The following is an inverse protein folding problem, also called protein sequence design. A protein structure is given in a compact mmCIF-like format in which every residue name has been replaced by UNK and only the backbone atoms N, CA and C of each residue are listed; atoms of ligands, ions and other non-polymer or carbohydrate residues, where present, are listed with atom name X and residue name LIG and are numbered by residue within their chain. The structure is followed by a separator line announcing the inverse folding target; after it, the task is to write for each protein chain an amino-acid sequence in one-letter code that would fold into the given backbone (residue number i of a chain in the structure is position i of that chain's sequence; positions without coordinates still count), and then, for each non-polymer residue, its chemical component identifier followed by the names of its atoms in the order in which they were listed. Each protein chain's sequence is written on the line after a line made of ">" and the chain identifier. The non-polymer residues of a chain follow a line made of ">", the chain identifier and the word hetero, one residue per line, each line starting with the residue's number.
data_IF_642256583354
#
_entry.id   IF_642256583354
#
_cell.length_a   1.000
_cell.length_b   1.000
_cell.length_c   1.000
_cell.angle_alpha   90.00
_cell.angle_beta   90.00
_cell.angle_gamma   90.00
#
_symmetry.space_group_name_H-M   'P 1'
#
loop_
_entity.id
_entity.type
_entity.pdbx_description
1 polymer ?
#
# COMPACT_ATOMS: atom_id res chain seq x y z
N UNK A 1 11.87 -18.73 4.60
CA UNK A 1 11.51 -19.06 3.16
C UNK A 1 13.03 -18.43 2.52
N UNK A 2 13.87 -19.59 2.39
CA UNK A 2 14.64 -19.83 2.07
C UNK A 2 14.90 -20.22 0.30
N UNK A 3 14.01 -20.15 -0.54
CA UNK A 3 13.73 -20.26 -1.94
C UNK A 3 13.83 -19.68 -2.87
N UNK A 4 14.43 -18.67 -2.44
CA UNK A 4 14.87 -17.24 -3.58
C UNK A 4 15.71 -16.27 -3.11
N UNK A 5 16.51 -15.73 -3.68
CA UNK A 5 17.72 -14.94 -3.28
C UNK A 5 17.22 -13.54 -3.29
N UNK A 6 17.82 -12.62 -2.49
CA UNK A 6 16.90 -11.48 -2.42
C UNK A 6 16.48 -10.74 -3.90
N UNK A 7 17.57 -10.61 -4.92
CA UNK A 7 17.40 -10.12 -5.81
C UNK A 7 16.35 -10.75 -6.55
N UNK A 8 15.98 -12.11 -6.81
CA UNK A 8 14.80 -12.73 -7.28
C UNK A 8 13.52 -12.42 -6.33
N UNK A 9 13.52 -12.40 -5.31
CA UNK A 9 12.46 -11.54 -4.34
C UNK A 9 11.92 -10.28 -4.56
N UNK A 10 13.03 -8.96 -4.85
CA UNK A 10 12.98 -7.59 -5.77
C UNK A 10 12.62 -7.94 -6.81
N UNK A 11 12.96 -8.65 -7.53
CA UNK A 11 12.47 -9.20 -9.00
C UNK A 11 10.88 -9.59 -9.36
N UNK A 12 10.84 -10.40 -8.55
CA UNK A 12 9.02 -10.68 -8.19
C UNK A 12 8.24 -9.76 -7.32
N UNK A 13 8.77 -8.94 -6.77
CA UNK A 13 7.70 -8.03 -5.76
C UNK A 13 7.75 -7.15 -6.90
N UNK A 14 8.75 -6.41 -7.57
CA UNK A 14 8.29 -5.33 -9.56
C UNK A 14 6.91 -6.24 -10.18
N UNK A 15 7.36 -7.36 -10.45
CA UNK A 15 5.79 -8.33 -10.88
C UNK A 15 5.18 -8.09 -10.66
N UNK A 16 4.86 -8.34 -9.05
CA UNK A 16 3.37 -8.22 -8.31
C UNK A 16 2.84 -6.90 -8.64
N UNK A 17 4.28 -5.68 -8.75
CA UNK A 17 3.53 -4.46 -9.07
C UNK A 17 2.53 -4.24 -10.24
N UNK A 18 3.45 -4.64 -11.06
CA UNK A 18 2.87 -4.63 -12.42
C UNK A 18 1.50 -5.16 -12.97
N UNK A 19 1.27 -6.59 -11.94
CA UNK A 19 0.13 -7.11 -12.38
C UNK A 19 -0.84 -6.68 -11.31
N UNK A 20 -0.67 -5.73 -10.36
CA UNK A 20 -1.54 -5.11 -9.38
C UNK A 20 -2.02 -4.22 -10.10
N UNK A 21 -1.38 -3.26 -11.09
CA UNK A 21 -1.85 -2.24 -11.80
C UNK A 21 -2.58 -2.50 -12.78
N UNK A 22 -2.51 -3.57 -13.55
CA UNK A 22 -3.32 -4.05 -14.65
C UNK A 22 -4.34 -4.85 -14.12
N UNK A 23 -4.73 -5.62 -12.86
CA UNK A 23 -5.53 -5.70 -12.40
C UNK A 23 -6.42 -4.64 -11.56
N UNK A 24 -6.08 -4.01 -10.85
CA UNK A 24 -6.40 -2.62 -10.64
C UNK A 24 -7.26 -2.10 -12.40
N UNK A 25 -6.38 -1.62 -13.25
CA UNK A 25 -7.14 -0.94 -14.40
C UNK A 25 -8.48 -1.93 -15.34
N UNK A 26 -8.56 -3.07 -14.29
CA UNK A 26 -9.80 -3.74 -14.45
C UNK A 26 -11.10 -4.25 -14.04
N UNK A 27 -10.81 -3.40 -12.67
CA UNK A 27 -11.71 -3.43 -11.51
C UNK A 27 -11.30 -4.18 -10.92
N UNK A 28 -10.60 -5.24 -11.19
CA UNK A 28 -9.82 -6.59 -9.95
C UNK A 28 -9.59 -6.26 -8.52
N UNK A 29 -10.71 -5.39 -7.95
CA UNK A 29 -9.71 -4.79 -6.92
C UNK A 29 -9.40 -5.86 -6.06
N UNK A 30 -10.08 -6.84 -5.28
CA UNK A 30 -9.18 -8.38 -5.00
C UNK A 30 -7.84 -8.52 -5.21
N UNK A 31 -8.18 -8.87 -6.12
CA UNK A 31 -7.07 -9.65 -7.59
C UNK A 31 -5.58 -8.70 -7.19
N UNK A 32 -5.86 -7.06 -7.39
CA UNK A 32 -5.26 -6.29 -7.43
C UNK A 32 -4.74 -5.59 -6.14
N UNK A 33 -5.28 -5.94 -5.14
CA UNK A 33 -4.82 -6.09 -3.23
C UNK A 33 -4.22 -7.25 -2.97
N UNK A 34 -4.13 -8.34 -3.62
CA UNK A 34 -3.49 -9.64 -3.26
C UNK A 34 -2.00 -9.28 -3.63
N UNK A 35 -1.96 -8.97 -4.99
CA UNK A 35 -0.71 -9.26 -5.59
C UNK A 35 0.14 -7.85 -5.03
N UNK A 36 -0.29 -6.37 -5.03
CA UNK A 36 0.35 -5.48 -4.14
C UNK A 36 0.60 -5.97 -2.74
N UNK A 37 -0.22 -6.81 -1.75
CA UNK A 37 0.45 -6.89 -0.19
C UNK A 37 1.87 -8.10 -0.51
N UNK A 38 1.01 -9.02 -1.62
CA UNK A 38 2.21 -10.66 -1.80
C UNK A 38 3.69 -9.18 -2.29
N UNK A 39 3.26 -8.38 -3.12
CA UNK A 39 5.11 -7.93 -3.64
C UNK A 39 5.47 -6.96 -2.24
N UNK A 40 4.40 -6.44 -1.14
CA UNK A 40 5.10 -6.15 -0.34
C UNK A 40 6.13 -7.25 0.94
N UNK A 41 5.70 -8.21 1.17
CA UNK A 41 5.34 -9.65 1.66
C UNK A 41 7.06 -10.11 1.54
N UNK A 42 7.40 -9.85 0.05
CA UNK A 42 8.67 -10.14 -0.52
C UNK A 42 10.09 -9.67 -0.31
N UNK A 43 9.80 -8.43 -0.06
CA UNK A 43 10.47 -7.46 1.12
C UNK A 43 10.56 -7.16 2.05
N UNK A 44 11.84 -7.22 2.78
CA UNK A 44 12.44 -7.29 4.00
C UNK A 44 11.69 -6.35 4.92
N UNK A 45 10.87 -6.43 5.62
CA UNK A 45 10.16 -5.30 6.63
C UNK A 45 11.20 -4.28 7.32
N UNK A 46 11.75 -4.49 7.67
CA UNK A 46 12.96 -3.88 8.69
C UNK A 46 13.69 -2.79 7.50
N UNK A 47 13.86 -2.90 5.84
CA UNK A 47 14.70 -2.32 5.59
C UNK A 47 13.98 -2.06 3.73
N UNK A 48 12.59 -2.23 4.08
CA UNK A 48 11.98 -2.01 2.41
C UNK A 48 11.73 -0.60 1.96
N UNK A 49 11.55 -0.07 3.45
CA UNK A 49 10.93 1.58 3.43
C UNK A 49 12.66 2.32 2.71
N UNK A 50 13.48 1.78 3.36
CA UNK A 50 14.70 2.16 3.41
C UNK A 50 15.42 1.99 1.79
N UNK A 51 15.49 0.80 1.38
CA UNK A 51 16.10 0.45 0.24
C UNK A 51 15.13 0.41 -0.99
N UNK A 52 13.83 0.47 -0.67
CA UNK A 52 12.96 0.12 -2.25
C UNK A 52 11.97 0.74 -1.88
N UNK A 53 12.01 2.19 -1.60
CA UNK A 53 11.06 3.27 -0.77
C UNK A 53 10.21 3.20 -2.22
N UNK A 54 10.57 3.53 -3.46
CA UNK A 54 9.41 3.69 -4.51
C UNK A 54 8.45 3.10 -4.88
N UNK A 55 8.92 1.29 -4.60
CA UNK A 55 8.12 0.38 -4.87
C UNK A 55 7.20 -0.27 -3.25
N UNK A 56 7.64 0.23 -2.54
CA UNK A 56 7.26 -0.15 -1.32
C UNK A 56 5.46 1.10 -1.45
N UNK A 57 6.09 2.41 -1.74
CA UNK A 57 4.98 2.86 -1.31
C UNK A 57 3.62 2.79 -3.04
N UNK A 58 4.10 2.29 -3.97
CA UNK A 58 3.67 2.21 -4.93
C UNK A 58 2.64 0.85 -4.52
N UNK A 59 3.28 0.00 -4.62
CA UNK A 59 2.34 -1.29 -3.68
C UNK A 59 1.66 -0.78 -2.65
N UNK A 60 1.41 -0.29 -2.08
CA UNK A 60 0.91 0.42 -0.84
C UNK A 60 -0.08 0.89 -0.74
N UNK A 61 -0.15 2.49 -1.98
CA UNK A 61 -0.88 3.44 -2.65
C UNK A 61 -1.77 2.51 -3.25
N UNK A 62 -1.43 1.18 -4.02
CA UNK A 62 -2.53 -0.06 -4.66
C UNK A 62 -3.09 -0.52 -3.55
N UNK A 63 -2.14 -1.13 -2.50
CA UNK A 63 -3.13 -2.20 -2.04
C UNK A 63 -4.14 -1.12 -0.99
N UNK A 64 -3.90 -0.06 -0.55
CA UNK A 64 -4.60 0.72 0.30
C UNK A 64 -6.16 1.20 -0.75
N UNK A 65 -5.98 1.43 -1.71
CA UNK A 65 -6.96 1.74 -3.08
C UNK A 65 -8.14 1.07 -3.08
N UNK A 66 -7.68 -0.35 -3.48
CA UNK A 66 -8.04 -1.41 -3.16
C UNK A 66 -8.92 -1.94 -2.22
N UNK A 67 -8.07 -1.68 -1.03
CA UNK A 67 -8.95 -2.64 -0.01
C UNK A 67 -9.87 -1.17 0.86
N UNK A 68 -10.03 -0.38 -0.30
CA UNK A 68 -11.35 0.74 0.16
C UNK A 68 -11.77 0.59 -0.72
N UNK A 69 -11.84 0.08 -2.01
CA UNK A 69 -12.77 -0.26 -3.17
C UNK A 69 -13.86 -1.72 -2.70
N UNK A 70 -12.90 -2.92 -1.78
CA UNK A 70 -13.88 -4.11 -1.27
C UNK A 70 -14.65 -3.83 0.29
N UNK A 71 -14.10 -2.40 0.43
CA UNK A 71 -14.82 -2.41 1.86
C UNK A 71 -13.83 -2.68 2.88
N UNK A 72 -12.78 -3.37 2.89
CA UNK A 72 -11.88 -3.39 4.05
C UNK A 72 -11.47 -2.31 4.82
N UNK A 73 -11.68 -1.66 5.74
CA UNK A 73 -11.64 -0.24 6.45
C UNK A 73 -10.36 -0.80 7.24
N UNK A 74 -10.44 -1.80 8.18
CA UNK A 74 -9.61 -2.28 9.07
C UNK A 74 -8.12 -2.17 8.47
N UNK A 75 -8.33 -3.05 7.13
CA UNK A 75 -6.80 -3.42 6.49
C UNK A 75 -6.46 -1.61 5.79
N UNK A 76 -7.12 -0.98 5.58
CA UNK A 76 -6.66 0.08 4.92
C UNK A 76 -6.27 0.85 5.78
N UNK A 77 -6.81 1.71 7.08
CA UNK A 77 -6.15 2.01 8.02
C UNK A 77 -4.71 1.67 8.53
N UNK A 78 -4.41 0.07 8.66
CA UNK A 78 -3.35 -0.49 8.72
C UNK A 78 -1.65 0.19 8.13
N UNK A 79 -2.45 -0.31 6.41
CA UNK A 79 -1.56 0.11 4.83
C UNK A 79 -1.26 1.39 5.55
N UNK A 80 -2.16 2.53 5.56
CA UNK A 80 -2.16 3.95 5.57
C UNK A 80 -1.22 4.72 6.98
N UNK A 81 -1.58 3.60 8.10
CA UNK A 81 -0.65 4.20 8.90
C UNK A 81 0.77 3.66 8.70
N UNK A 82 0.96 2.50 8.53
CA UNK A 82 2.59 2.48 7.39
C UNK A 82 2.85 3.49 6.32
N UNK A 83 2.18 3.85 5.58
CA UNK A 83 2.63 4.90 5.09
C UNK A 83 3.15 6.22 5.60
N UNK A 84 2.38 6.76 6.26
CA UNK A 84 2.62 7.78 7.53
C UNK A 84 3.75 7.52 8.28
N UNK A 85 3.85 6.43 8.59
CA UNK A 85 5.27 6.08 9.48
C UNK A 85 6.54 6.09 8.46
N UNK A 86 6.69 6.08 7.41
CA UNK A 86 7.59 5.68 7.01
C UNK A 86 7.48 6.97 5.35
N UNK A 87 7.23 7.61 5.26
CA UNK A 87 7.11 8.66 3.96
C UNK A 87 7.96 9.81 4.71
N UNK A 88 9.15 9.81 3.00
CA UNK A 88 10.29 10.80 3.02
C UNK A 88 9.38 12.27 2.39
N UNK A 89 8.50 12.09 1.61
CA UNK A 89 7.76 13.79 1.39
C UNK A 89 6.74 13.72 1.85
N UNK A 90 6.28 15.01 2.05
CA UNK A 90 4.91 15.36 2.65
C UNK A 90 3.94 14.74 1.33
N UNK A 91 4.21 15.12 -0.02
CA UNK A 91 3.05 14.72 -1.38
C UNK A 91 3.13 13.48 -1.46
N UNK A 92 3.59 12.37 -1.06
CA UNK A 92 3.84 10.56 -1.10
C UNK A 92 2.48 10.60 0.08
N UNK A 93 2.33 11.46 1.17
CA UNK A 93 1.31 11.11 1.94
C UNK A 93 0.05 11.61 1.54
N UNK A 94 -0.01 13.06 0.62
CA UNK A 94 -1.12 13.10 0.28
C UNK A 94 -2.29 12.30 -0.40
N UNK A 95 -1.55 11.76 -1.50
CA UNK A 95 -2.31 10.68 -2.36
C UNK A 95 -2.42 9.41 -1.60
N UNK A 96 -1.75 8.71 -0.97
CA UNK A 96 -2.14 7.94 -0.07
C UNK A 96 -3.28 7.87 0.96
N UNK A 97 -3.04 8.93 1.39
CA UNK A 97 -3.82 9.57 3.04
C UNK A 97 -5.71 10.20 2.54
N UNK A 98 -5.43 10.93 1.38
CA UNK A 98 -6.62 11.23 0.98
C UNK A 98 -7.55 10.36 0.52
N UNK A 99 -7.12 8.91 0.04
CA UNK A 99 -8.11 8.08 0.39
C UNK A 99 -9.11 7.48 1.19
N UNK A 100 -7.98 7.81 2.70
CA UNK A 100 -7.94 7.97 4.18
C UNK A 100 -9.14 9.13 4.56
N UNK A 101 -8.99 10.14 4.11
CA UNK A 101 -9.71 11.50 4.58
C UNK A 101 -10.99 11.33 4.11
N UNK A 102 -11.29 10.64 2.79
CA UNK A 102 -12.60 10.69 2.36
C UNK A 102 -13.47 9.52 3.20
N UNK A 103 -12.79 8.57 3.36
CA UNK A 103 -13.64 7.33 4.26
C UNK A 103 -13.82 7.72 5.58
N UNK A 104 -12.67 8.05 6.19
CA UNK A 104 -12.97 9.07 7.84
C UNK A 104 -13.60 10.23 7.92
N UNK A 105 -13.60 10.71 6.75
CA UNK A 105 -14.77 12.03 6.67
C UNK A 105 -16.42 11.00 6.35
N UNK A 106 -16.68 10.22 5.72
CA UNK A 106 -17.83 9.54 5.94
C UNK A 106 -18.12 8.96 6.89
N UNK A 107 -17.50 8.26 7.76
CA UNK A 107 -17.21 7.42 8.56
C UNK A 107 -17.32 8.16 9.71
N UNK A 108 -17.68 9.68 10.17
CA UNK A 108 -17.59 10.56 11.17
C UNK A 108 -16.81 10.98 12.19
N UNK A 109 -15.20 10.39 11.72
CA UNK A 109 -14.10 10.49 12.49
C UNK A 109 -13.21 11.10 12.69
N UNK A 110 -13.82 12.65 11.85
CA UNK A 110 -13.06 13.55 11.83
C UNK A 110 -12.04 14.39 13.03
N UNK A 111 -12.26 13.37 14.18
CA UNK A 111 -11.38 14.11 15.15
C UNK A 111 -9.75 13.56 15.46
N UNK A 112 -9.68 12.61 14.71
CA UNK A 112 -8.38 11.61 14.29
C UNK A 112 -7.64 12.27 13.57
N UNK A 113 -7.79 13.55 12.38
CA UNK A 113 -7.49 13.54 11.43
C UNK A 113 -6.87 14.88 11.40
N UNK A 114 -7.37 15.59 12.56
CA UNK A 114 -7.09 16.97 13.35
C UNK A 114 -6.33 16.97 14.26
N UNK A 115 -5.47 15.83 14.77
CA UNK A 115 -4.94 15.62 16.07
C UNK A 115 -3.26 16.17 15.34
N UNK A 116 -2.64 17.43 15.06
CA UNK A 116 -1.62 17.79 15.44
C UNK A 116 -0.64 18.41 15.81
#
# INVERSE_FOLDING_TARGET
>A
DALYQPAEKLQLARWNQRAARIASSRFEFQTASNLAQSGLRLLKPETRWDEHYDLCLDLTKIAVRMEMCVGNIDRCGKLAKEVSENVRELTDSMEAVDAQIDLLGSSGRLRQAIGM
#
